data_IF_947547415747
#
_entry.id   IF_947547415747
#
_cell.length_a   1.000
_cell.length_b   1.000
_cell.length_c   1.000
_cell.angle_alpha   90.00
_cell.angle_beta   90.00
_cell.angle_gamma   90.00
#
_symmetry.space_group_name_H-M   'P 1'
#
loop_
_entity.id
_entity.type
_entity.pdbx_description
1 polymer ?
#
# COMPACT_ATOMS: atom_id res chain seq x y z
N UNK A 1 -19.92 3.72 -14.43
CA UNK A 1 -20.85 2.93 -13.49
C UNK A 1 -20.64 3.45 -12.14
N UNK A 2 -21.77 3.99 -11.87
CA UNK A 2 -22.10 4.85 -10.48
C UNK A 2 -22.59 3.59 -9.81
N UNK A 3 -22.50 3.95 -8.35
CA UNK A 3 -23.32 3.24 -7.04
C UNK A 3 -24.68 2.99 -7.76
N UNK A 4 -25.42 4.14 -8.27
CA UNK A 4 -26.62 4.31 -9.08
C UNK A 4 -27.18 3.41 -10.01
N UNK A 5 -26.40 2.93 -10.64
CA UNK A 5 -26.09 1.99 -12.09
C UNK A 5 -26.47 0.53 -11.43
N UNK A 6 -26.95 -0.24 -11.95
CA UNK A 6 -27.49 -1.75 -11.62
C UNK A 6 -25.78 -2.79 -11.50
N UNK A 7 -25.59 -3.55 -10.67
CA UNK A 7 -24.41 -4.07 -10.93
C UNK A 7 -22.69 -3.45 -10.35
N UNK A 8 -22.49 -2.51 -9.68
CA UNK A 8 -20.94 -2.53 -9.60
C UNK A 8 -20.32 -3.14 -8.49
N UNK A 9 -21.19 -4.20 -8.06
CA UNK A 9 -20.44 -5.37 -7.67
C UNK A 9 -20.80 -6.34 -7.95
N UNK A 10 -20.37 -7.43 -8.06
CA UNK A 10 -20.92 -9.01 -8.12
C UNK A 10 -21.51 -9.74 -6.56
N UNK A 11 -20.93 -8.87 -5.74
CA UNK A 11 -21.51 -9.74 -4.35
C UNK A 11 -22.33 -9.43 -3.96
N UNK A 12 -23.65 -10.70 -3.87
CA UNK A 12 -25.08 -9.77 -3.70
C UNK A 12 -25.18 -9.24 -2.20
N UNK A 13 -24.32 -9.31 -0.98
CA UNK A 13 -24.74 -8.78 -0.10
C UNK A 13 -23.96 -7.00 -0.36
N UNK A 14 -22.77 -6.91 -0.84
CA UNK A 14 -22.64 -5.54 -1.38
C UNK A 14 -23.52 -5.06 -2.16
N UNK A 15 -24.48 -5.58 -3.08
CA UNK A 15 -25.56 -5.32 -4.13
C UNK A 15 -26.97 -4.65 -3.09
N UNK A 16 -26.96 -5.32 -1.87
CA UNK A 16 -28.14 -4.75 -1.03
C UNK A 16 -27.38 -3.23 -0.59
N UNK A 17 -26.50 -3.53 -0.24
CA UNK A 17 -25.67 -2.10 0.78
C UNK A 17 -25.58 -1.24 -0.53
N UNK A 18 -25.77 -1.19 -1.48
CA UNK A 18 -25.53 -0.15 -2.85
C UNK A 18 -27.29 0.34 -2.31
N UNK A 19 -27.57 -0.59 -2.89
CA UNK A 19 -29.65 -0.14 -2.70
C UNK A 19 -29.43 0.75 -1.48
N UNK A 20 -28.94 0.51 -0.49
CA UNK A 20 -29.47 0.93 1.06
C UNK A 20 -28.72 2.72 0.66
N UNK A 21 -27.60 2.77 0.01
CA UNK A 21 -26.84 4.21 0.47
C UNK A 21 -27.19 5.03 -0.60
N UNK A 22 -27.92 4.42 -1.90
CA UNK A 22 -28.52 5.28 -3.07
C UNK A 22 -29.71 5.41 -2.45
N UNK A 23 -30.84 4.71 -1.26
CA UNK A 23 -31.91 5.24 -0.93
C UNK A 23 -31.49 6.46 0.25
N UNK A 24 -30.53 6.44 0.72
CA UNK A 24 -30.25 7.48 2.09
C UNK A 24 -29.47 8.42 1.16
N UNK A 25 -29.03 8.87 -0.01
CA UNK A 25 -27.99 9.50 -0.60
C UNK A 25 -27.10 9.51 -0.42
N UNK A 26 -26.26 8.46 0.01
CA UNK A 26 -25.14 8.20 0.81
C UNK A 26 -23.84 8.40 -0.69
N UNK A 27 -22.85 8.94 -0.99
CA UNK A 27 -21.79 9.24 -1.88
C UNK A 27 -21.15 8.05 -1.81
N UNK A 28 -20.32 6.81 -3.01
CA UNK A 28 -19.66 6.04 -2.62
C UNK A 28 -18.69 5.97 -3.20
N UNK A 29 -17.33 4.93 -3.44
CA UNK A 29 -16.80 4.83 -4.06
C UNK A 29 -16.75 5.28 -5.61
N UNK A 30 -17.84 4.47 -5.79
CA UNK A 30 -18.07 3.95 -7.52
C UNK A 30 -18.71 5.69 -7.82
N UNK A 31 -19.46 6.30 -7.09
CA UNK A 31 -20.40 7.49 -7.35
C UNK A 31 -18.51 8.45 -7.42
N UNK A 32 -17.86 8.51 -6.72
CA UNK A 32 -16.81 9.34 -6.86
C UNK A 32 -15.63 9.09 -8.01
N UNK A 33 -16.01 7.50 -8.50
CA UNK A 33 -14.82 7.42 -9.73
C UNK A 33 -15.53 7.65 -10.79
N UNK A 34 -16.90 7.76 -11.11
CA UNK A 34 -17.59 8.16 -12.15
C UNK A 34 -17.12 9.77 -11.96
N UNK A 35 -17.31 10.37 -11.16
CA UNK A 35 -17.47 12.26 -11.25
C UNK A 35 -15.56 12.07 -11.79
N UNK A 36 -14.49 11.61 -11.60
CA UNK A 36 -13.32 11.36 -12.35
C UNK A 36 -13.33 10.75 -13.94
N UNK A 37 -13.94 10.92 -14.01
CA UNK A 37 -14.23 10.04 -15.83
C UNK A 37 -14.44 11.62 -16.65
N UNK A 38 -13.63 11.52 -17.41
CA UNK A 38 -12.42 11.15 -17.93
C UNK A 38 -11.53 10.73 -17.21
N UNK A 39 -10.84 10.37 -16.66
CA UNK A 39 -9.22 10.20 -16.05
C UNK A 39 -8.34 11.14 -16.84
N UNK A 40 -7.59 11.47 -16.20
CA UNK A 40 -5.65 11.80 -16.77
C UNK A 40 -4.91 10.79 -17.47
N UNK A 41 -4.50 11.12 -19.00
CA UNK A 41 -4.16 10.07 -19.64
C UNK A 41 -2.39 10.14 -19.74
N UNK A 42 -2.09 11.60 -19.26
CA UNK A 42 -0.77 11.81 -18.68
C UNK A 42 -0.34 10.55 -17.81
N UNK A 43 -1.47 11.05 -16.64
CA UNK A 43 -1.48 9.78 -14.99
C UNK A 43 -1.24 8.90 -15.74
N UNK A 44 -2.27 8.17 -16.13
CA UNK A 44 -2.82 7.01 -16.59
C UNK A 44 -1.51 6.46 -17.51
N UNK A 45 -0.47 6.69 -18.37
CA UNK A 45 0.14 6.23 -18.62
C UNK A 45 1.97 6.51 -17.70
N UNK A 46 1.52 7.48 -16.94
CA UNK A 46 2.51 7.42 -15.92
C UNK A 46 3.86 8.71 -16.27
N UNK A 47 3.54 9.60 -17.76
CA UNK A 47 4.10 10.34 -18.09
C UNK A 47 4.11 11.87 -17.56
N UNK A 48 3.64 12.34 -16.15
CA UNK A 48 3.43 13.23 -15.18
C UNK A 48 4.55 13.52 -14.32
N UNK A 49 4.88 14.08 -14.53
CA UNK A 49 6.29 13.90 -13.19
C UNK A 49 5.90 15.69 -12.15
N UNK A 50 5.95 15.16 -10.98
CA UNK A 50 5.52 16.33 -9.84
C UNK A 50 6.45 16.20 -9.03
N UNK A 51 8.03 15.51 -9.04
CA UNK A 51 9.14 15.61 -7.78
C UNK A 51 9.35 16.94 -7.31
N UNK A 52 9.74 17.67 -7.88
CA UNK A 52 10.11 19.15 -7.66
C UNK A 52 9.45 20.41 -8.33
N UNK A 53 9.99 20.99 -7.90
CA UNK A 53 9.08 23.04 -8.19
C UNK A 53 9.05 23.16 -9.28
N UNK A 54 10.02 22.83 -10.22
CA UNK A 54 9.77 23.02 -11.69
C UNK A 54 9.03 22.51 -12.53
N UNK A 55 8.45 21.50 -11.99
CA UNK A 55 7.11 20.72 -12.54
C UNK A 55 5.67 21.29 -12.45
N UNK A 56 4.72 21.11 -12.35
CA UNK A 56 4.69 19.73 -13.48
C UNK A 56 5.10 19.56 -14.95
N UNK A 57 5.91 18.14 -15.15
CA UNK A 57 6.36 18.26 -16.62
C UNK A 57 5.43 16.81 -17.07
N UNK A 58 5.58 17.17 -18.24
CA UNK A 58 4.52 15.91 -18.77
C UNK A 58 5.50 15.29 -20.32
N UNK A 59 5.14 14.23 -20.46
CA UNK A 59 5.55 13.62 -21.90
C UNK A 59 4.75 13.86 -22.94
N UNK A 60 4.65 14.02 -23.72
CA UNK A 60 3.74 13.63 -24.79
C UNK A 60 3.60 12.46 -25.75
N UNK A 61 2.95 11.73 -25.31
CA UNK A 61 2.69 10.10 -26.28
C UNK A 61 3.20 10.18 -27.85
N UNK A 62 2.29 11.14 -28.76
CA UNK A 62 2.71 11.01 -29.88
C UNK A 62 3.55 11.76 -30.69
N UNK A 63 4.87 12.00 -29.77
CA UNK A 63 5.90 13.08 -30.44
C UNK A 63 5.39 14.06 -30.68
N UNK A 64 4.28 14.83 -30.44
CA UNK A 64 3.72 16.57 -31.07
C UNK A 64 3.74 17.39 -30.14
N UNK A 65 4.52 16.92 -28.37
CA UNK A 65 4.29 18.10 -27.51
C UNK A 65 5.74 17.60 -26.64
N UNK A 66 6.20 18.02 -25.52
CA UNK A 66 7.23 18.11 -24.53
C UNK A 66 8.00 16.47 -24.74
N UNK A 67 9.26 16.18 -25.29
CA UNK A 67 9.80 14.79 -25.33
C UNK A 67 11.10 14.44 -24.41
N UNK A 68 10.14 15.48 -23.11
CA UNK A 68 11.70 15.64 -22.15
C UNK A 68 10.96 16.63 -20.86
N UNK A 69 11.15 16.45 -19.55
CA UNK A 69 10.99 17.00 -18.82
C UNK A 69 11.97 18.31 -18.32
N UNK A 70 11.88 19.32 -17.82
CA UNK A 70 12.83 20.17 -17.72
C UNK A 70 14.16 20.10 -17.50
N UNK A 71 14.66 19.20 -16.65
CA UNK A 71 15.57 18.75 -16.28
C UNK A 71 16.34 17.86 -17.16
N UNK A 72 15.47 17.38 -18.11
CA UNK A 72 16.25 16.25 -19.29
C UNK A 72 15.78 15.11 -18.82
N UNK A 73 14.64 14.75 -18.11
CA UNK A 73 14.23 13.35 -17.65
C UNK A 73 13.67 12.80 -18.77
N UNK A 74 13.51 11.77 -19.23
CA UNK A 74 12.82 10.61 -20.55
C UNK A 74 11.55 10.52 -20.17
N UNK A 75 10.82 9.80 -21.06
CA UNK A 75 9.73 8.95 -20.69
C UNK A 75 9.53 8.00 -19.55
N UNK A 76 10.61 7.19 -19.81
CA UNK A 76 11.09 5.71 -19.20
C UNK A 76 11.49 6.14 -17.91
N UNK A 77 12.43 7.37 -17.40
CA UNK A 77 12.51 8.13 -16.32
C UNK A 77 11.57 8.35 -15.82
N UNK A 78 10.42 8.97 -16.40
CA UNK A 78 9.33 9.75 -15.19
C UNK A 78 8.96 8.07 -14.99
N UNK A 79 8.13 7.72 -15.60
CA UNK A 79 7.67 6.35 -15.78
C UNK A 79 7.94 5.37 -14.60
N UNK A 80 9.32 5.08 -15.12
CA UNK A 80 10.08 4.16 -13.38
C UNK A 80 10.07 5.72 -12.24
N UNK A 81 10.40 6.31 -12.26
CA UNK A 81 9.90 7.03 -10.81
C UNK A 81 8.88 7.19 -10.33
N UNK A 82 7.38 7.24 -11.18
CA UNK A 82 6.31 7.13 -10.89
C UNK A 82 5.94 5.72 -10.27
N UNK A 83 6.54 4.54 -10.79
CA UNK A 83 6.41 2.98 -10.13
C UNK A 83 7.04 2.88 -9.31
N UNK A 84 8.20 2.99 -9.04
CA UNK A 84 9.34 3.06 -7.49
C UNK A 84 9.02 3.85 -6.10
N UNK A 85 8.15 4.86 -6.34
CA UNK A 85 7.32 5.36 -5.72
C UNK A 85 6.16 5.01 -5.12
N UNK A 86 5.03 4.46 -6.24
CA UNK A 86 4.13 3.62 -5.59
C UNK A 86 5.06 2.30 -4.74
N UNK A 87 5.81 1.46 -5.19
CA UNK A 87 6.43 -0.11 -4.44
C UNK A 87 7.08 0.41 -3.53
N UNK A 88 7.82 2.26 -3.00
CA UNK A 88 8.22 2.29 -2.18
C UNK A 88 7.30 2.46 -1.52
N UNK A 89 6.10 3.22 -1.30
CA UNK A 89 4.70 3.32 -0.32
C UNK A 89 4.45 2.29 0.08
N UNK A 90 3.84 1.21 -0.89
CA UNK A 90 3.80 -0.28 0.05
C UNK A 90 5.23 -1.09 0.72
N UNK A 91 6.04 -0.80 0.35
CA UNK A 91 7.26 -1.31 1.34
C UNK A 91 7.24 -0.62 2.13
N UNK A 92 7.26 0.73 2.64
CA UNK A 92 7.24 0.96 4.19
C UNK A 92 6.05 0.96 4.47
N UNK A 93 4.78 0.86 3.89
CA UNK A 93 3.58 0.42 4.90
C UNK A 93 3.77 -1.28 5.19
N UNK A 94 4.32 -2.38 4.79
CA UNK A 94 4.76 -3.24 5.03
C UNK A 94 5.95 -3.78 6.28
N UNK A 95 6.72 -2.49 5.87
CA UNK A 95 7.94 -2.74 6.87
C UNK A 95 7.67 -1.63 7.81
N UNK A 96 6.78 -1.08 8.48
CA UNK A 96 6.96 -0.21 9.35
C UNK A 96 5.53 -1.11 10.22
N UNK A 97 4.41 -1.89 9.62
CA UNK A 97 3.80 -3.31 10.40
C UNK A 97 4.55 -4.26 10.47
N UNK A 98 5.73 -4.41 9.98
CA UNK A 98 6.56 -6.18 10.28
C UNK A 98 7.37 -5.26 11.60
N UNK A 99 7.82 -4.01 11.28
CA UNK A 99 8.59 -3.27 12.46
C UNK A 99 7.79 -3.33 14.37
N UNK A 100 6.04 -3.03 13.78
CA UNK A 100 5.44 -2.66 14.99
C UNK A 100 5.33 -3.93 15.56
N UNK A 101 5.19 -5.26 14.86
CA UNK A 101 4.84 -6.45 15.64
C UNK A 101 6.56 -7.04 16.21
N UNK A 102 7.32 -6.73 15.39
CA UNK A 102 8.67 -6.82 16.26
C UNK A 102 9.07 -5.99 17.46
N UNK A 103 8.24 -4.94 17.37
CA UNK A 103 8.50 -4.28 19.01
C UNK A 103 7.76 -4.78 19.66
N UNK A 104 6.66 -4.91 19.15
CA UNK A 104 5.77 -5.58 20.03
C UNK A 104 5.89 -6.85 20.83
N UNK A 105 6.57 -8.11 19.91
CA UNK A 105 7.10 -8.98 20.43
C UNK A 105 8.33 -9.19 21.60
N UNK A 106 9.21 -7.85 21.40
CA UNK A 106 10.35 -7.43 21.99
C UNK A 106 9.63 -7.30 23.37
N UNK A 107 8.78 -6.21 23.69
CA UNK A 107 7.95 -5.82 24.51
C UNK A 107 7.38 -6.75 25.59
N UNK A 108 6.46 -7.77 24.85
CA UNK A 108 6.00 -9.23 25.32
C UNK A 108 6.65 -9.78 25.91
N UNK A 109 8.35 -10.08 25.25
CA UNK A 109 9.23 -11.36 25.65
C UNK A 109 9.82 -10.22 27.19
N UNK A 110 10.02 -8.46 27.20
CA UNK A 110 11.21 -8.33 28.09
C UNK A 110 10.14 -7.67 29.23
N UNK A 111 8.94 -7.81 29.15
CA UNK A 111 8.46 -6.43 30.07
C UNK A 111 6.89 -7.95 31.03
N UNK A 112 7.30 -8.05 32.20
CA UNK A 112 6.17 -8.69 33.11
C UNK A 112 4.73 -8.36 32.97
N UNK A 113 4.53 -7.18 33.08
CA UNK A 113 3.27 -6.11 33.01
C UNK A 113 3.02 -5.71 31.04
N UNK A 114 3.27 -7.00 30.62
CA UNK A 114 2.86 -6.55 29.26
C UNK A 114 1.21 -7.92 28.94
N UNK A 115 0.41 -6.65 28.40
CA UNK A 115 -0.65 -7.97 27.52
C UNK A 115 -0.40 -8.64 26.63
N UNK A 116 0.28 -8.78 26.32
CA UNK A 116 0.95 -9.17 24.74
C UNK A 116 2.26 -10.41 25.63
N UNK A 117 1.99 -12.05 25.04
CA UNK A 117 2.62 -12.91 25.49
C UNK A 117 3.41 -13.69 24.32
N UNK A 118 4.66 -14.34 24.59
CA UNK A 118 4.84 -15.29 23.50
C UNK A 118 4.28 -16.91 23.76
N UNK A 119 3.28 -16.81 22.67
CA UNK A 119 2.42 -18.11 22.90
C UNK A 119 2.58 -18.93 22.25
N UNK A 120 3.34 -18.96 21.24
CA UNK A 120 3.50 -20.37 20.16
C UNK A 120 5.38 -20.50 20.03
N UNK A 121 5.50 -20.95 20.82
CA UNK A 121 6.98 -21.59 21.39
C UNK A 121 7.77 -22.24 20.18
N UNK A 122 7.08 -23.09 19.38
CA UNK A 122 7.14 -23.84 18.17
C UNK A 122 7.46 -22.93 17.03
N UNK A 123 6.83 -22.16 16.91
CA UNK A 123 7.27 -21.13 15.78
C UNK A 123 8.29 -19.99 16.13
N UNK A 124 8.27 -19.56 17.33
CA UNK A 124 10.17 -19.25 17.76
C UNK A 124 10.71 -19.85 17.57
N UNK A 125 10.96 -21.17 18.22
CA UNK A 125 12.03 -21.74 17.90
C UNK A 125 12.54 -21.92 16.82
N UNK A 126 11.49 -22.62 15.56
CA UNK A 126 11.90 -22.46 14.05
C UNK A 126 12.15 -20.86 13.61
N UNK A 127 11.99 -19.87 13.85
CA UNK A 127 12.38 -18.98 13.14
C UNK A 127 14.29 -18.24 13.90
N UNK A 128 14.13 -18.68 15.60
CA UNK A 128 15.44 -18.48 15.80
C UNK A 128 16.64 -19.01 14.81
N UNK A 129 15.82 -20.81 15.15
CA UNK A 129 16.65 -21.75 13.80
C UNK A 129 17.21 -21.41 12.35
N UNK A 130 16.35 -20.18 11.82
CA UNK A 130 15.91 -20.14 10.55
C UNK A 130 17.09 -18.50 10.60
N UNK A 131 16.96 -17.78 11.50
CA UNK A 131 17.75 -16.73 11.82
C UNK A 131 19.74 -17.00 12.39
N UNK A 132 19.42 -18.68 12.35
CA UNK A 132 20.82 -18.69 13.01
C UNK A 132 21.35 -18.31 14.72
N UNK A 133 20.62 -17.96 15.17
CA UNK A 133 20.20 -18.19 16.46
C UNK A 133 20.03 -19.26 17.55
N UNK A 134 21.30 -19.58 18.28
CA UNK A 134 21.30 -20.82 19.22
C UNK A 134 20.21 -21.13 20.03
N UNK A 135 19.76 -22.06 20.28
CA UNK A 135 17.95 -22.47 20.78
C UNK A 135 18.42 -23.24 21.95
N UNK A 136 19.55 -23.97 21.91
CA UNK A 136 19.66 -25.33 22.75
C UNK A 136 19.47 -24.43 24.42
N UNK A 137 18.80 -24.54 25.55
CA UNK A 137 19.04 -24.02 26.83
C UNK A 137 18.40 -22.49 27.07
N UNK A 138 17.79 -22.35 25.82
CA UNK A 138 17.04 -20.73 25.88
C UNK A 138 15.58 -20.82 25.95
N UNK A 139 14.79 -20.19 26.89
CA UNK A 139 13.55 -20.28 26.93
C UNK A 139 12.74 -19.46 25.71
N UNK A 140 11.40 -19.45 25.34
CA UNK A 140 11.16 -19.04 24.65
C UNK A 140 10.96 -17.55 24.36
N UNK A 141 10.91 -16.69 25.51
CA UNK A 141 10.91 -15.69 25.96
C UNK A 141 12.42 -15.17 25.44
N UNK A 142 13.37 -15.71 25.95
CA UNK A 142 15.05 -15.20 25.43
C UNK A 142 15.31 -15.53 23.90
N UNK A 143 14.18 -16.64 23.54
CA UNK A 143 14.36 -16.64 21.72
C UNK A 143 13.50 -15.21 21.37
N UNK A 144 12.86 -14.88 21.65
CA UNK A 144 11.82 -13.57 21.09
C UNK A 144 12.28 -12.47 21.54
N UNK A 145 13.47 -12.24 22.46
CA UNK A 145 14.40 -11.26 22.64
C UNK A 145 15.64 -10.83 21.07
#
# INVERSE_FOLDING_TARGET
MSSKDKSVSIDPASEQMLESAASQELELAWDRYEDMQPQCGYGQLGLCCKICVMGPCRIDPFGQGPQKGICGATADIIAARNLVRMIAGGAAAHSDHGRDVAHTLLTAASQDNCDYKVVDEKKVRALAEELGIVTEGKSKEELAK
#
